data_IF_052130893726
#
_entry.id   IF_052130893726
#
_cell.length_a   1.000
_cell.length_b   1.000
_cell.length_c   1.000
_cell.angle_alpha   90.00
_cell.angle_beta   90.00
_cell.angle_gamma   90.00
#
_symmetry.space_group_name_H-M   'P 1'
#
loop_
_entity.id
_entity.type
_entity.pdbx_description
1 polymer ?
#
# COMPACT_ATOMS: atom_id res chain seq x y z
N UNK A 1 -4.57 11.50 -14.31
CA UNK A 1 -5.53 10.95 -13.75
C UNK A 1 -6.66 10.95 -13.60
N UNK A 2 -7.32 9.91 -13.54
CA UNK A 2 -9.08 9.97 -13.63
C UNK A 2 -9.12 10.43 -12.00
N UNK A 3 -10.63 11.10 -12.53
CA UNK A 3 -10.61 11.36 -11.04
C UNK A 3 -11.84 10.49 -10.84
N UNK A 4 -12.16 10.28 -9.59
CA UNK A 4 -12.79 8.71 -9.10
C UNK A 4 -14.79 9.40 -9.26
N UNK A 5 -14.99 10.35 -9.35
CA UNK A 5 -16.09 10.67 -9.75
C UNK A 5 -16.83 10.82 -8.07
N UNK A 6 -16.30 10.57 -7.06
CA UNK A 6 -16.92 10.84 -6.07
C UNK A 6 -17.59 11.72 -5.57
N UNK A 7 -18.63 11.98 -5.06
CA UNK A 7 -19.59 13.54 -4.71
C UNK A 7 -18.99 14.02 -3.24
N UNK A 8 -19.07 15.35 -2.79
CA UNK A 8 -18.30 15.56 -2.29
C UNK A 8 -18.53 15.47 -0.42
N UNK A 9 -20.04 15.11 -0.79
CA UNK A 9 -20.56 14.70 0.66
C UNK A 9 -20.14 13.16 1.20
N UNK A 10 -19.27 12.27 0.09
CA UNK A 10 -19.03 11.10 0.49
C UNK A 10 -17.45 11.13 0.79
N UNK A 11 -16.75 12.25 0.25
CA UNK A 11 -15.38 12.36 0.52
C UNK A 11 -14.55 12.10 1.57
N UNK A 12 -15.19 12.23 2.88
CA UNK A 12 -15.26 12.18 4.00
C UNK A 12 -15.78 10.88 4.92
N UNK A 13 -16.16 9.92 4.23
CA UNK A 13 -16.34 9.05 4.76
C UNK A 13 -15.46 7.87 5.32
N UNK A 14 -15.90 7.44 6.56
CA UNK A 14 -14.73 6.30 7.34
C UNK A 14 -15.35 5.38 7.70
N UNK A 15 -14.88 4.64 6.99
CA UNK A 15 -15.25 2.86 7.19
C UNK A 15 -14.35 2.35 8.41
N UNK A 16 -15.41 2.23 9.39
CA UNK A 16 -14.83 1.12 11.18
C UNK A 16 -14.84 0.00 10.84
N UNK A 17 -13.63 -0.20 11.09
CA UNK A 17 -13.35 -2.74 11.18
C UNK A 17 -12.81 -2.70 12.26
N UNK A 18 -12.86 -4.13 12.68
CA UNK A 18 -11.89 -4.78 13.48
C UNK A 18 -10.97 -5.95 12.79
N UNK A 19 -9.74 -5.12 12.81
CA UNK A 19 -8.62 -5.89 12.22
C UNK A 19 -7.61 -6.94 13.30
N UNK A 20 -8.09 -7.97 13.43
CA UNK A 20 -7.45 -8.96 14.76
C UNK A 20 -7.48 -8.39 16.16
N UNK A 21 -8.95 -8.25 16.23
CA UNK A 21 -9.63 -7.47 17.34
C UNK A 21 -8.76 -6.20 17.61
N UNK A 22 -8.15 -5.91 16.44
CA UNK A 22 -7.84 -3.96 16.99
C UNK A 22 -9.23 -2.92 15.93
N UNK A 23 -9.45 -2.29 17.08
CA UNK A 23 -10.46 -1.02 15.94
C UNK A 23 -9.66 -0.18 14.66
N UNK A 24 -9.66 -0.62 13.53
CA UNK A 24 -9.57 0.10 12.77
C UNK A 24 -10.22 1.03 11.82
N UNK A 25 -9.63 1.72 11.00
CA UNK A 25 -10.60 2.76 9.75
C UNK A 25 -10.20 3.07 8.89
N UNK A 26 -10.86 2.82 7.52
CA UNK A 26 -10.40 3.19 6.52
C UNK A 26 -11.16 4.07 5.86
N UNK A 27 -10.61 5.56 5.20
CA UNK A 27 -10.91 6.45 4.37
C UNK A 27 -10.64 6.11 2.88
N UNK A 28 -11.08 7.37 1.81
CA UNK A 28 -10.93 7.18 0.55
C UNK A 28 -9.19 7.71 0.85
N UNK A 29 -8.46 7.38 -0.20
CA UNK A 29 -7.01 7.15 -0.33
C UNK A 29 -6.23 6.15 0.84
N UNK A 30 -6.60 5.82 1.86
CA UNK A 30 -5.90 5.12 2.84
C UNK A 30 -4.97 4.25 2.03
N UNK A 31 -3.92 3.85 2.40
CA UNK A 31 -3.17 2.86 1.93
C UNK A 31 -3.32 1.54 2.42
N UNK A 32 -3.39 0.23 1.53
CA UNK A 32 -3.47 -1.07 2.06
C UNK A 32 -2.82 -1.46 1.34
N UNK A 33 -2.00 -1.23 0.42
CA UNK A 33 -0.44 -2.20 -0.22
C UNK A 33 0.87 -1.12 -0.61
N UNK A 34 1.39 -1.42 0.06
CA UNK A 34 2.83 -1.26 -0.62
C UNK A 34 3.99 -1.79 -0.60
N UNK A 35 4.27 -1.69 -1.31
CA UNK A 35 5.33 -2.71 -2.40
C UNK A 35 6.62 -2.03 -2.46
N UNK A 36 8.25 -2.41 -2.19
CA UNK A 36 8.88 -1.96 -3.20
C UNK A 36 9.48 -3.64 -3.96
N UNK A 37 9.41 -2.73 -5.10
CA UNK A 37 9.70 -3.83 -6.13
C UNK A 37 8.98 -5.09 -6.85
N UNK A 38 8.59 -5.75 -5.45
CA UNK A 38 7.27 -7.00 -5.60
C UNK A 38 6.56 -7.14 -4.35
N UNK A 39 5.69 -8.11 -4.49
CA UNK A 39 4.75 -8.21 -3.38
C UNK A 39 5.08 -9.46 -2.88
N UNK A 40 4.94 -9.94 -1.79
CA UNK A 40 5.03 -11.22 -0.95
C UNK A 40 4.36 -11.06 0.39
N UNK A 41 3.16 -11.52 1.08
CA UNK A 41 2.74 -10.90 2.20
C UNK A 41 3.68 -11.22 3.58
N UNK A 42 3.69 -9.48 4.11
CA UNK A 42 4.62 -9.44 5.52
C UNK A 42 3.65 -8.51 5.95
N UNK A 43 2.78 -8.71 7.27
CA UNK A 43 2.55 -7.80 8.18
C UNK A 43 3.35 -7.48 9.23
N UNK A 44 3.43 -6.22 9.84
CA UNK A 44 4.08 -5.94 10.84
C UNK A 44 3.93 -4.52 11.31
N UNK A 45 4.28 -4.50 12.80
CA UNK A 45 3.70 -3.39 13.90
C UNK A 45 3.68 -1.85 13.75
N UNK A 46 4.96 -1.92 12.95
CA UNK A 46 5.53 -0.18 12.79
C UNK A 46 4.74 0.83 12.05
N UNK A 47 4.20 -0.47 11.15
CA UNK A 47 3.13 0.36 10.08
C UNK A 47 1.58 0.25 10.50
N UNK A 48 0.85 0.70 10.30
CA UNK A 48 -1.01 0.17 10.41
C UNK A 48 -1.00 -0.73 10.13
N UNK A 49 -1.88 -1.86 10.75
CA UNK A 49 -1.39 -3.40 10.63
C UNK A 49 -2.09 -3.92 9.63
N UNK A 50 -3.71 -3.10 8.89
CA UNK A 50 -4.36 -3.50 8.05
C UNK A 50 -3.27 -3.48 6.86
N UNK A 51 -2.12 -2.86 6.37
CA UNK A 51 -1.33 -2.15 5.43
C UNK A 51 -0.39 -3.29 5.10
N UNK A 52 -0.74 -3.92 3.54
CA UNK A 52 0.57 -5.04 2.94
C UNK A 52 1.54 -4.55 2.64
N UNK A 53 2.90 -4.76 3.34
CA UNK A 53 4.43 -4.36 3.17
C UNK A 53 5.01 -5.71 2.70
N UNK A 54 5.71 -5.36 1.49
CA UNK A 54 6.37 -6.00 1.11
C UNK A 54 7.79 -5.39 0.14
N UNK A 55 8.95 -6.42 0.06
CA UNK A 55 10.30 -6.34 -0.23
C UNK A 55 10.66 -7.36 -1.91
N UNK A 56 10.91 -6.81 -2.79
CA UNK A 56 11.23 -7.89 -3.74
C UNK A 56 12.59 -7.41 -4.11
N UNK A 57 13.74 -7.62 -4.05
CA UNK A 57 15.03 -6.70 -4.85
C UNK A 57 15.04 -7.59 -6.10
N UNK A 58 14.95 -6.72 -7.22
CA UNK A 58 15.38 -6.91 -8.77
C UNK A 58 16.78 -8.19 -8.54
N UNK A 59 17.58 -8.31 -7.30
CA UNK A 59 19.02 -8.82 -7.34
C UNK A 59 19.39 -8.85 -6.61
N UNK A 60 20.02 -10.53 -6.72
CA UNK A 60 20.98 -10.89 -4.78
C UNK A 60 21.82 -9.53 -4.40
N UNK A 61 22.52 -8.87 -5.64
CA UNK A 61 23.58 -7.59 -5.43
C UNK A 61 22.76 -6.87 -4.00
N UNK A 62 21.08 -6.22 -5.09
CA UNK A 62 20.84 -5.37 -3.62
C UNK A 62 20.64 -5.97 -2.68
N UNK A 63 20.45 -7.00 -2.25
CA UNK A 63 20.45 -7.57 -0.83
C UNK A 63 21.56 -7.53 -0.17
N UNK A 64 22.53 -8.04 -1.00
CA UNK A 64 24.02 -7.81 -0.17
C UNK A 64 24.13 -6.14 0.11
N UNK A 65 23.62 -5.30 -0.66
CA UNK A 65 24.15 -4.21 0.16
C UNK A 65 23.25 -3.66 0.95
N UNK A 66 21.80 -4.31 0.86
CA UNK A 66 20.96 -4.03 2.28
C UNK A 66 21.41 -4.42 3.59
N UNK A 67 21.83 -5.64 3.46
CA UNK A 67 22.98 -6.11 4.50
C UNK A 67 24.13 -5.88 4.89
N UNK A 68 24.49 -5.36 3.82
CA UNK A 68 26.29 -4.68 4.28
C UNK A 68 25.67 -3.37 4.74
N UNK A 69 25.16 -2.65 4.11
CA UNK A 69 24.41 -1.29 5.26
C UNK A 69 23.27 -1.18 6.83
N UNK A 70 23.27 -2.35 6.55
CA UNK A 70 22.25 -2.67 7.85
C UNK A 70 20.70 -2.15 7.56
N UNK A 71 20.45 -1.63 6.32
CA UNK A 71 19.34 -1.18 6.35
C UNK A 71 18.00 -2.33 5.94
N UNK A 72 18.56 -3.39 5.91
CA UNK A 72 17.72 -4.64 5.98
C UNK A 72 17.08 -4.91 7.25
N UNK A 73 17.74 -4.49 8.13
CA UNK A 73 16.93 -4.77 9.68
C UNK A 73 15.41 -3.81 10.04
N UNK A 74 16.43 -2.93 9.88
CA UNK A 74 15.03 -1.49 9.80
C UNK A 74 13.86 -1.89 8.38
N UNK A 75 14.14 -2.08 7.53
CA UNK A 75 13.34 -2.59 6.75
C UNK A 75 12.09 -4.22 6.94
N UNK A 76 13.05 -4.99 7.62
CA UNK A 76 12.31 -6.18 8.57
C UNK A 76 11.24 -5.70 9.81
N UNK A 77 11.77 -4.86 10.15
CA UNK A 77 11.12 -4.14 11.23
C UNK A 77 9.75 -3.44 10.92
N UNK A 78 10.27 -2.49 9.53
CA UNK A 78 8.56 -2.07 8.78
C UNK A 78 7.86 -3.17 8.06
N UNK A 79 8.48 -4.48 8.69
CA UNK A 79 7.38 -5.18 7.61
C UNK A 79 7.70 -5.46 6.23
N UNK A 80 8.50 -4.67 5.64
CA UNK A 80 9.68 -4.78 4.25
C UNK A 80 10.28 -5.74 4.27
N UNK A 81 10.17 -7.29 4.27
CA UNK A 81 11.04 -8.66 4.39
C UNK A 81 10.73 -8.61 2.98
N UNK A 82 12.31 -9.63 2.44
CA UNK A 82 13.14 -10.17 1.48
C UNK A 82 12.25 -11.02 1.19
N UNK A 83 11.36 -10.80 0.21
CA UNK A 83 10.35 -12.68 -0.21
C UNK A 83 10.55 -13.15 -1.32
N UNK A 84 11.71 -12.42 -2.26
CA UNK A 84 11.88 -13.44 -3.13
C UNK A 84 12.50 -12.36 -4.35
N UNK A 85 13.44 -13.04 -5.29
CA UNK A 85 13.90 -11.98 -6.63
C UNK A 85 13.37 -12.31 -7.44
N UNK A 86 12.28 -11.54 -8.01
CA UNK A 86 11.60 -11.61 -9.23
C UNK A 86 10.56 -10.65 -9.50
N UNK A 87 9.95 -10.24 -10.51
CA UNK A 87 8.67 -9.56 -10.76
C UNK A 87 7.57 -10.21 -10.16
N UNK A 88 7.10 -9.54 -9.33
CA UNK A 88 5.25 -10.35 -8.35
C UNK A 88 4.53 -9.38 -8.74
N UNK A 89 4.94 -8.17 -7.63
CA UNK A 89 3.44 -7.09 -7.95
C UNK A 89 3.40 -6.66 -9.55
N UNK A 90 4.15 -6.70 -9.97
CA UNK A 90 4.47 -5.60 -11.29
C UNK A 90 3.58 -6.72 -12.16
N UNK A 91 3.39 -8.04 -11.75
CA UNK A 91 2.66 -8.24 -13.01
C UNK A 91 1.37 -9.23 -12.27
N UNK A 92 1.18 -8.84 -11.54
CA UNK A 92 -0.62 -8.64 -10.33
C UNK A 92 -0.67 -9.78 -9.51
N UNK A 93 0.57 -10.46 -9.16
CA UNK A 93 0.64 -11.56 -8.02
C UNK A 93 0.72 -10.39 -6.76
N UNK A 94 0.01 -10.00 -6.33
CA UNK A 94 0.17 -8.99 -5.53
C UNK A 94 -0.62 -9.87 -4.03
N UNK A 95 -1.18 -10.82 -4.16
CA UNK A 95 -1.74 -12.01 -3.58
C UNK A 95 -3.07 -11.31 -2.56
N UNK A 96 -3.71 -11.92 -1.73
CA UNK A 96 -5.61 -11.46 -1.17
C UNK A 96 -5.18 -10.90 -0.06
N UNK A 97 -5.88 -9.76 0.03
CA UNK A 97 -5.69 -8.83 1.38
C UNK A 97 -6.67 -9.83 2.45
N UNK A 98 -6.46 -9.34 3.60
CA UNK A 98 -7.50 -9.57 4.50
C UNK A 98 -8.79 -9.62 4.22
N UNK A 99 -9.80 -10.63 4.50
CA UNK A 99 -11.32 -10.66 4.38
C UNK A 99 -11.58 -9.57 5.26
N UNK A 100 -11.50 -8.89 5.91
CA UNK A 100 -11.95 -7.36 6.64
C UNK A 100 -11.74 -6.57 6.56
N UNK A 101 -10.42 -6.50 5.77
CA UNK A 101 -9.89 -5.32 5.04
C UNK A 101 -10.84 -5.22 3.62
N UNK A 102 -11.06 -6.46 3.03
CA UNK A 102 -11.55 -6.11 1.84
C UNK A 102 -13.21 -6.36 2.17
N UNK A 103 -14.00 -7.18 2.90
CA UNK A 103 -15.07 -6.58 3.43
C UNK A 103 -15.31 -4.69 3.27
N UNK A 104 -14.18 -4.61 4.24
CA UNK A 104 -14.47 -2.98 5.08
C UNK A 104 -14.78 -1.98 3.29
N UNK A 105 -14.04 -2.40 2.58
CA UNK A 105 -13.63 -1.64 1.05
C UNK A 105 -14.50 -1.73 0.52
N UNK A 106 -15.34 -3.09 0.18
CA UNK A 106 -16.15 -3.34 -0.36
C UNK A 106 -17.97 -3.05 -0.03
N UNK A 107 -18.38 -2.86 1.00
CA UNK A 107 -19.02 -3.12 1.62
C UNK A 107 -19.53 -1.23 1.17
N UNK A 108 -18.46 -0.69 1.85
CA UNK A 108 -18.30 0.94 2.17
C UNK A 108 -18.15 1.87 1.00
N UNK A 109 -17.70 0.79 -0.55
CA UNK A 109 -17.44 1.28 -1.26
C UNK A 109 -16.19 2.42 -1.25
N UNK A 110 -14.92 1.93 -0.42
CA UNK A 110 -13.89 3.00 -0.06
C UNK A 110 -12.97 3.19 -1.46
N UNK A 111 -12.54 3.91 -1.62
CA UNK A 111 -11.35 4.27 -2.48
C UNK A 111 -10.14 3.27 -1.98
N UNK A 112 -9.80 2.51 -2.12
CA UNK A 112 -8.36 2.43 -1.26
C UNK A 112 -7.40 2.47 -2.35
N UNK A 113 -6.03 2.84 -1.77
CA UNK A 113 -4.70 3.20 -2.16
C UNK A 113 -4.12 2.21 -2.67
N UNK A 114 -3.17 1.79 -3.55
CA UNK A 114 -1.67 1.12 -3.28
C UNK A 114 -0.33 1.95 -4.01
N UNK A 115 0.24 1.42 -3.46
CA UNK A 115 1.57 2.38 -3.70
C UNK A 115 2.67 1.75 -3.81
N UNK A 116 3.21 1.59 -5.06
CA UNK A 116 4.55 0.94 -5.57
C UNK A 116 5.35 1.33 -6.12
N UNK A 117 6.91 1.09 -6.08
CA UNK A 117 7.77 1.09 -6.67
C UNK A 117 8.48 0.95 -7.89
N UNK A 118 7.16 0.38 -8.61
CA UNK A 118 7.95 -0.28 -9.95
C UNK A 118 7.17 0.52 -10.81
N UNK A 119 7.15 0.14 -12.18
CA UNK A 119 7.27 0.59 -13.48
C UNK A 119 5.25 0.57 -14.18
N UNK A 120 4.69 -0.13 -13.73
CA UNK A 120 3.17 0.01 -13.91
C UNK A 120 2.52 -0.12 -12.82
N UNK A 121 1.18 0.47 -12.85
CA UNK A 121 -0.04 1.17 -12.46
C UNK A 121 -1.00 0.83 -12.44
N UNK A 122 -1.36 -0.16 -13.72
CA UNK A 122 -2.87 0.06 -14.55
C UNK A 122 -4.03 -1.00 -13.24
N UNK A 123 -5.02 -0.44 -13.35
CA UNK A 123 -6.21 -0.50 -12.46
C UNK A 123 -6.53 -1.89 -13.06
N UNK A 124 -6.82 -2.18 -11.75
CA UNK A 124 -7.05 -4.23 -11.81
C UNK A 124 -5.69 -4.88 -11.92
N UNK A 125 -4.59 -4.32 -12.22
CA UNK A 125 -3.55 -5.27 -12.24
C UNK A 125 -2.89 -5.48 -10.98
N UNK A 126 -3.11 -4.32 -10.00
CA UNK A 126 -2.55 -4.88 -8.68
C UNK A 126 -3.01 -4.93 -8.01
N UNK A 127 -4.20 -5.21 -7.96
CA UNK A 127 -5.47 -5.94 -6.94
C UNK A 127 -6.60 -4.91 -7.23
N UNK A 128 -7.57 -6.22 -7.25
CA UNK A 128 -9.24 -5.56 -7.51
C UNK A 128 -9.76 -4.38 -7.15
N UNK A 129 -9.07 -4.65 -5.61
CA UNK A 129 -10.08 -4.05 -4.42
C UNK A 129 -9.48 -2.71 -4.66
N UNK A 130 -7.99 -2.37 -4.67
CA UNK A 130 -7.34 -1.22 -5.22
C UNK A 130 -7.81 -0.25 -6.40
N UNK A 131 -8.55 0.68 -6.56
CA UNK A 131 -9.37 1.44 -7.08
C UNK A 131 -8.33 2.76 -7.52
N UNK A 132 -7.30 3.05 -6.79
CA UNK A 132 -6.12 4.10 -6.90
C UNK A 132 -5.08 3.68 -6.54
N UNK A 133 -3.97 3.65 -7.83
CA UNK A 133 -2.58 2.99 -7.62
C UNK A 133 -1.34 3.67 -8.06
N UNK A 134 -0.49 4.40 -7.07
CA UNK A 134 0.26 5.32 -7.37
C UNK A 134 1.56 4.78 -7.44
N UNK A 135 2.71 5.10 -8.64
CA UNK A 135 4.05 4.71 -8.64
C UNK A 135 4.84 5.70 -8.11
N UNK A 136 5.61 5.52 -7.31
CA UNK A 136 6.75 6.14 -6.15
C UNK A 136 7.65 5.51 -5.82
N UNK A 137 8.52 6.46 -5.75
CA UNK A 137 9.92 6.29 -5.41
C UNK A 137 9.97 4.73 -4.17
N UNK A 138 10.96 4.10 -3.85
CA UNK A 138 11.47 3.32 -2.79
C UNK A 138 10.90 3.83 -1.41
N UNK A 139 11.64 5.14 -1.02
CA UNK A 139 11.61 5.77 0.26
C UNK A 139 10.18 6.06 0.52
N UNK A 140 9.53 6.64 -0.61
CA UNK A 140 8.51 7.24 -0.56
C UNK A 140 7.18 6.47 -0.33
N UNK A 141 7.37 4.97 -0.78
CA UNK A 141 6.59 3.78 -0.78
C UNK A 141 6.47 3.62 1.01
N UNK A 142 7.67 3.45 1.80
CA UNK A 142 7.80 3.49 3.11
C UNK A 142 7.13 4.69 3.75
N UNK A 143 7.59 5.64 3.64
CA UNK A 143 6.61 6.74 3.80
C UNK A 143 5.17 6.77 3.94
N UNK A 144 4.85 6.41 2.86
CA UNK A 144 2.85 6.12 2.58
C UNK A 144 2.49 4.67 2.88
N UNK A 145 3.18 4.14 3.10
CA UNK A 145 3.31 2.78 3.99
C UNK A 145 3.11 3.53 6.05
N UNK A 146 3.93 4.13 6.52
CA UNK A 146 3.90 4.76 7.70
C UNK A 146 2.56 5.66 8.01
N UNK A 147 2.36 6.10 6.80
CA UNK A 147 1.39 7.35 7.23
C UNK A 147 0.07 6.62 7.09
N UNK A 148 0.25 5.33 5.99
CA UNK A 148 -1.46 4.91 6.31
C UNK A 148 -2.80 5.24 5.10
N UNK A 149 -2.08 6.69 4.66
CA UNK A 149 -2.63 7.17 3.45
C UNK A 149 -1.73 7.96 2.59
N UNK A 150 -2.62 8.77 1.38
CA UNK A 150 -1.83 9.09 0.27
C UNK A 150 -2.20 10.66 0.07
N UNK A 151 -3.06 10.96 1.47
CA UNK A 151 -3.53 12.45 1.70
C UNK A 151 -2.76 12.82 2.44
N UNK A 152 -1.71 12.63 2.60
CA UNK A 152 -0.75 13.82 3.63
C UNK A 152 -0.51 15.14 3.55
N UNK A 153 -0.94 15.30 2.11
CA UNK A 153 -0.77 17.05 2.27
C UNK A 153 -1.99 17.89 2.14
N UNK A 154 -2.40 17.72 3.37
CA UNK A 154 -3.95 18.44 3.78
C UNK A 154 -3.34 20.50 3.84
N UNK A 155 -2.31 20.63 3.04
CA UNK A 155 -2.34 22.07 3.52
C UNK A 155 -1.98 22.63 1.74
N UNK A 156 -1.82 21.90 1.26
CA UNK A 156 -1.85 22.55 -0.51
C UNK A 156 -3.14 22.14 -0.98
N UNK A 157 -4.40 22.38 -1.04
CA UNK A 157 -5.55 21.97 -1.56
C UNK A 157 -5.94 20.99 -2.78
N UNK A 158 -6.04 19.41 -2.67
CA UNK A 158 -5.86 18.71 -3.34
C UNK A 158 -7.16 18.47 -4.26
N UNK A 159 -7.96 19.62 -4.44
CA UNK A 159 -9.08 19.29 -5.06
C UNK A 159 -8.96 18.48 -6.40
N UNK A 160 -7.88 18.04 -7.31
CA UNK A 160 -7.71 17.40 -8.45
C UNK A 160 -7.45 16.10 -8.34
N UNK A 161 -7.93 15.50 -7.33
CA UNK A 161 -7.73 13.99 -6.87
C UNK A 161 -8.60 12.97 -6.82
N UNK A 162 -9.98 13.80 -6.49
CA UNK A 162 -10.78 13.26 -5.87
C UNK A 162 -12.11 13.60 -7.76
#
# INVERSE_FOLDING_TARGET
MQGFAIPKEEQDKVAKFSFHGQPAALKHGSVVIAAITSCTNTSNPSVKPWVKTSLAPGSGVVTKYLLQSGLQKYLNEQGFNIVGYGCTTCIGNSGELDETVASAISENDIVAAAVLSGNRNFEGRVHPLTRANYLASPPLVVAYALAGTVQIYNSCNFSWLI
#
